data_IF_772563077854
#
_entry.id   IF_772563077854
#
_cell.length_a   1.000
_cell.length_b   1.000
_cell.length_c   1.000
_cell.angle_alpha   90.00
_cell.angle_beta   90.00
_cell.angle_gamma   90.00
#
_symmetry.space_group_name_H-M   'P 1'
#
loop_
_entity.id
_entity.type
_entity.pdbx_description
1 polymer ?
#
# COMPACT_ATOMS: atom_id res chain seq x y z
N UNK A 1 -9.96 -5.76 -0.90
CA UNK A 1 -11.47 -5.36 -0.51
C UNK A 1 -11.67 -4.38 -1.80
N UNK A 2 -10.88 -3.43 -2.35
CA UNK A 2 -11.09 -2.69 -3.31
C UNK A 2 -11.19 -2.71 -4.51
N UNK A 3 -10.17 -3.33 -4.47
CA UNK A 3 -10.11 -4.07 -6.01
C UNK A 3 -10.84 -4.96 -6.37
N UNK A 4 -11.28 -5.65 -5.90
CA UNK A 4 -12.55 -6.81 -5.77
C UNK A 4 -14.20 -5.85 -6.20
N UNK A 5 -14.29 -5.27 -5.34
CA UNK A 5 -15.51 -4.63 -5.27
C UNK A 5 -15.46 -3.53 -6.33
N UNK A 6 -14.24 -2.88 -6.99
CA UNK A 6 -14.30 -2.40 -7.92
C UNK A 6 -13.68 -2.79 -9.52
N UNK A 7 -13.59 -4.13 -9.53
CA UNK A 7 -13.67 -5.11 -10.58
C UNK A 7 -11.90 -4.94 -11.40
N UNK A 8 -11.20 -4.60 -10.66
CA UNK A 8 -9.48 -4.01 -10.81
C UNK A 8 -8.78 -4.71 -10.45
N UNK A 9 -7.51 -4.53 -10.81
CA UNK A 9 -6.45 -4.86 -10.22
C UNK A 9 -5.45 -3.97 -9.45
N UNK A 10 -4.56 -4.31 -8.82
CA UNK A 10 -3.17 -3.35 -8.95
C UNK A 10 -2.02 -3.49 -8.89
N UNK A 11 -0.88 -2.90 -8.84
CA UNK A 11 0.64 -3.21 -9.01
C UNK A 11 0.91 -1.67 -7.94
N UNK A 12 1.36 -2.88 -6.17
CA UNK A 12 1.82 -1.80 -5.46
C UNK A 12 3.28 -1.97 -5.37
N UNK A 13 4.04 -0.58 -5.51
CA UNK A 13 5.41 -0.65 -4.90
C UNK A 13 6.07 -0.85 -3.49
N UNK A 14 6.51 -1.60 -3.45
CA UNK A 14 7.19 -2.08 -2.19
C UNK A 14 7.89 -0.78 -1.55
N UNK A 15 8.64 -0.11 -2.70
CA UNK A 15 9.94 0.49 -1.80
C UNK A 15 8.83 2.23 -1.45
N UNK A 16 7.67 1.90 -2.08
CA UNK A 16 7.08 3.38 -1.84
C UNK A 16 6.62 3.55 -0.22
N UNK A 17 6.16 1.78 0.21
CA UNK A 17 5.83 1.93 1.47
C UNK A 17 6.23 3.03 2.74
N UNK A 18 4.89 3.43 3.18
CA UNK A 18 5.27 4.40 4.10
C UNK A 18 6.05 3.92 5.54
N UNK A 19 7.11 3.49 5.48
CA UNK A 19 7.45 2.79 6.66
C UNK A 19 7.96 3.83 8.03
N UNK A 20 7.96 3.38 9.41
CA UNK A 20 8.42 4.58 10.39
C UNK A 20 9.92 4.20 10.40
N UNK A 21 10.40 5.51 11.39
CA UNK A 21 11.58 5.56 11.52
C UNK A 21 12.16 4.13 12.20
N UNK A 22 11.41 3.83 13.15
CA UNK A 22 11.55 2.88 14.30
C UNK A 22 11.97 1.34 13.56
N UNK A 23 11.11 1.02 12.35
CA UNK A 23 10.46 -0.04 11.76
C UNK A 23 12.01 0.09 10.72
N UNK A 24 12.59 1.36 10.18
CA UNK A 24 13.69 0.82 9.20
C UNK A 24 14.68 0.59 9.96
N UNK A 25 14.93 1.00 10.79
CA UNK A 25 16.35 1.24 11.86
C UNK A 25 15.95 -0.03 12.57
N UNK A 26 15.29 -0.81 12.85
CA UNK A 26 15.26 -1.96 14.07
C UNK A 26 14.79 -3.50 13.50
N UNK A 27 14.79 -3.44 12.31
CA UNK A 27 14.13 -4.45 11.14
C UNK A 27 15.08 -4.75 9.79
N UNK A 28 15.17 -5.49 9.10
CA UNK A 28 15.46 -5.74 7.88
C UNK A 28 14.53 -5.64 6.79
N UNK A 29 15.13 -5.17 5.94
CA UNK A 29 13.77 -3.69 4.48
C UNK A 29 12.80 -5.22 4.37
N UNK A 30 13.15 -6.63 4.46
CA UNK A 30 11.99 -7.61 4.20
C UNK A 30 11.21 -8.23 4.90
N UNK A 31 11.62 -7.71 6.44
CA UNK A 31 10.46 -8.18 7.51
C UNK A 31 9.68 -5.99 8.26
N UNK A 32 10.49 -5.16 7.61
CA UNK A 32 9.69 -4.20 7.94
C UNK A 32 8.58 -4.03 6.74
N UNK A 33 8.61 -4.39 5.34
CA UNK A 33 7.62 -4.91 4.22
C UNK A 33 6.52 -5.62 4.71
N UNK A 34 6.88 -7.04 5.29
CA UNK A 34 6.22 -7.65 5.62
C UNK A 34 4.83 -7.42 6.59
N UNK A 35 5.70 -6.44 7.73
CA UNK A 35 4.67 -5.62 8.76
C UNK A 35 3.83 -4.93 8.06
N UNK A 36 4.43 -4.34 6.95
CA UNK A 36 3.15 -2.99 6.82
C UNK A 36 3.05 -3.46 5.60
N UNK A 37 2.62 -4.86 5.03
CA UNK A 37 1.71 -5.43 4.12
C UNK A 37 0.75 -6.60 5.07
N UNK A 38 0.90 -7.16 5.89
CA UNK A 38 -0.20 -7.87 7.20
C UNK A 38 -0.04 -7.80 8.06
N UNK A 39 0.52 -6.84 8.95
CA UNK A 39 0.65 -6.48 10.36
C UNK A 39 -0.69 -5.77 10.92
N UNK A 40 -1.79 -5.67 10.12
CA UNK A 40 -3.06 -5.12 10.52
C UNK A 40 -2.70 -3.51 11.58
N UNK A 41 -3.91 -3.50 12.12
CA UNK A 41 -3.85 -1.99 13.25
C UNK A 41 -3.24 -0.73 13.31
N UNK A 42 -3.10 -0.28 12.22
CA UNK A 42 -2.67 0.67 11.83
C UNK A 42 -3.81 1.87 11.66
N UNK A 43 -4.70 1.49 11.31
CA UNK A 43 -5.68 2.32 11.58
C UNK A 43 -5.75 3.57 10.81
N UNK A 44 -5.03 3.58 9.01
CA UNK A 44 -4.65 4.45 8.09
C UNK A 44 -5.89 4.13 6.85
N UNK A 45 -5.70 5.22 6.23
CA UNK A 45 -7.15 5.18 5.05
C UNK A 45 -5.80 4.71 4.13
N UNK A 46 -6.54 3.61 3.64
CA UNK A 46 -5.94 3.21 1.90
C UNK A 46 -6.87 3.93 0.95
N UNK A 47 -7.03 4.34 0.02
CA UNK A 47 -7.74 5.18 -1.08
C UNK A 47 -6.76 5.38 -2.50
N UNK A 48 -7.97 5.47 -3.30
CA UNK A 48 -7.36 5.88 -4.82
C UNK A 48 -7.66 7.22 -5.51
N UNK A 49 -6.91 7.52 -6.13
CA UNK A 49 -7.41 8.85 -6.83
C UNK A 49 -7.14 9.00 -8.17
N UNK A 50 -7.75 9.50 -9.20
CA UNK A 50 -7.46 9.88 -10.70
C UNK A 50 -6.33 10.82 -10.41
N UNK A 51 -5.45 10.58 -11.73
CA UNK A 51 -4.38 11.17 -11.75
C UNK A 51 -4.88 12.96 -11.85
N UNK A 52 -5.82 13.28 -12.65
CA UNK A 52 -6.52 14.58 -12.92
C UNK A 52 -6.74 15.22 -10.99
N UNK A 53 -7.04 14.48 -10.50
CA UNK A 53 -7.09 15.21 -9.32
C UNK A 53 -6.13 14.97 -8.02
N UNK A 54 -5.06 14.09 -8.48
CA UNK A 54 -4.09 14.30 -7.20
C UNK A 54 -3.14 15.21 -7.17
N UNK A 55 -2.80 16.07 -7.40
CA UNK A 55 -2.46 17.70 -7.28
C UNK A 55 -3.86 17.99 -6.46
N UNK A 56 -5.04 18.17 -6.26
CA UNK A 56 -5.98 18.99 -5.78
C UNK A 56 -6.19 17.95 -4.55
N UNK A 57 -5.86 16.83 -4.38
CA UNK A 57 -5.95 15.87 -3.15
C UNK A 57 -4.65 16.18 -2.58
N UNK A 58 -3.24 16.38 -2.77
CA UNK A 58 -2.40 16.38 -2.15
C UNK A 58 -2.53 17.68 -1.89
N UNK A 59 -2.86 18.91 -2.09
CA UNK A 59 -3.18 20.30 -1.72
C UNK A 59 -3.73 20.02 -0.05
N UNK A 60 -4.93 19.76 -0.15
CA UNK A 60 -5.88 19.84 0.40
C UNK A 60 -5.62 18.51 1.78
N UNK A 61 -4.48 17.60 1.29
CA UNK A 61 -4.37 16.90 2.68
C UNK A 61 -2.96 17.52 2.97
N UNK A 62 -2.20 18.10 2.09
CA UNK A 62 -1.11 19.16 2.83
C UNK A 62 -1.73 20.29 4.22
N UNK A 63 -2.77 21.19 3.53
CA UNK A 63 -4.27 22.03 4.34
C UNK A 63 -3.87 21.35 5.93
N UNK A 64 -4.52 19.72 5.54
CA UNK A 64 -4.90 19.27 6.27
C UNK A 64 -3.82 18.65 7.17
N UNK A 65 -2.38 19.16 7.16
CA UNK A 65 -1.35 18.58 8.08
C UNK A 65 -1.19 17.05 7.55
N UNK A 66 -2.11 16.26 6.92
CA UNK A 66 -2.30 14.59 6.51
C UNK A 66 -1.04 14.49 6.11
N UNK A 67 0.02 13.25 5.49
CA UNK A 67 0.80 13.20 5.05
C UNK A 67 0.43 11.76 4.10
N UNK A 68 0.46 12.01 2.83
CA UNK A 68 -0.22 10.76 1.91
C UNK A 68 0.98 10.12 1.33
N UNK A 69 0.91 9.07 0.95
CA UNK A 69 2.10 8.68 0.25
C UNK A 69 1.20 7.50 -1.18
N UNK A 70 1.67 7.74 -2.30
CA UNK A 70 1.40 7.41 -3.70
C UNK A 70 2.50 5.53 -3.32
N UNK A 71 1.32 4.41 -3.21
CA UNK A 71 2.09 3.06 -2.97
C UNK A 71 2.34 2.10 -4.42
N UNK A 72 1.20 2.99 -5.23
CA UNK A 72 1.21 1.89 -6.48
C UNK A 72 -0.14 2.54 -7.81
N UNK A 73 -0.86 1.48 -8.21
CA UNK A 73 -1.16 2.35 -9.28
C UNK A 73 -2.43 1.15 -9.82
N UNK A 74 -3.68 1.50 -10.17
CA UNK A 74 -4.75 0.73 -10.09
C UNK A 74 -4.46 0.10 -11.57
N UNK A 75 -5.35 -1.10 -12.39
CA UNK A 75 -4.77 -1.68 -13.71
C UNK A 75 -6.61 -2.56 -13.85
N UNK A 76 -6.10 -3.20 -15.18
CA UNK A 76 -7.36 -3.98 -15.15
C UNK A 76 -7.31 -5.49 -15.27
N UNK A 77 -6.28 -5.75 -14.33
CA UNK A 77 -5.61 -7.49 -14.69
C UNK A 77 -6.64 -8.12 -13.75
N UNK A 78 -7.28 -7.73 -12.56
CA UNK A 78 -8.28 -8.06 -11.45
C UNK A 78 -6.90 -8.70 -10.40
N UNK A 79 -5.60 -8.67 -10.78
CA UNK A 79 -4.99 -8.82 -9.39
C UNK A 79 -3.91 -7.80 -9.01
N UNK A 80 -3.56 -8.40 -8.16
CA UNK A 80 -2.85 -7.25 -7.07
C UNK A 80 -1.05 -7.95 -7.23
N UNK A 81 -0.45 -7.15 -7.92
CA UNK A 81 0.81 -7.62 -7.85
C UNK A 81 1.98 -6.26 -6.74
N UNK A 82 3.32 -7.10 -6.49
CA UNK A 82 4.30 -6.02 -6.03
C UNK A 82 5.18 -6.09 -7.16
N UNK A 83 5.94 -4.91 -6.88
CA UNK A 83 7.53 -4.76 -7.53
C UNK A 83 8.74 -4.19 -6.26
N UNK A 84 9.58 -4.41 -6.63
CA UNK A 84 10.52 -3.93 -5.37
C UNK A 84 11.54 -3.65 -6.79
N UNK A 85 12.02 -2.70 -6.47
CA UNK A 85 13.51 -2.10 -7.09
C UNK A 85 13.12 -2.28 -8.58
N UNK A 86 11.79 -1.88 -9.07
CA UNK A 86 11.33 -1.73 -10.43
C UNK A 86 10.85 -3.31 -10.99
N UNK A 87 10.70 -5.17 -10.10
CA UNK A 87 10.70 -6.23 -10.26
C UNK A 87 9.92 -6.30 -9.68
N UNK A 88 8.89 -7.56 -10.76
CA UNK A 88 7.61 -8.12 -9.95
C UNK A 88 8.49 -9.25 -8.91
N UNK A 89 7.93 -9.16 -7.50
CA UNK A 89 7.86 -10.30 -6.84
C UNK A 89 6.19 -10.68 -6.15
N UNK A 90 6.59 -11.82 -5.63
CA UNK A 90 4.94 -12.43 -5.48
C UNK A 90 4.98 -12.14 -3.84
N UNK A 91 3.71 -11.83 -3.93
CA UNK A 91 3.14 -11.35 -2.57
C UNK A 91 2.75 -12.90 -1.87
N UNK A 92 3.60 -13.17 -0.73
CA UNK A 92 3.25 -14.09 0.65
C UNK A 92 2.91 -13.57 1.62
N UNK A 93 1.81 -12.90 1.83
CA UNK A 93 1.32 -12.23 3.16
C UNK A 93 -0.21 -12.72 3.31
N UNK A 94 -0.69 -13.18 3.93
CA UNK A 94 -2.18 -13.29 4.36
C UNK A 94 -2.26 -12.19 5.89
N UNK A 95 -3.81 -11.84 5.27
CA UNK A 95 -4.39 -11.26 6.27
C UNK A 95 -4.69 -11.18 7.65
N UNK A 96 -5.41 -10.51 8.22
CA UNK A 96 -5.83 -11.45 9.58
C UNK A 96 -7.47 -11.54 8.95
N UNK A 97 -7.40 -13.01 9.73
CA UNK A 97 -8.85 -13.32 9.72
C UNK A 97 -9.26 -14.27 11.06
N UNK A 98 -10.42 -14.14 11.09
CA UNK A 98 -10.68 -14.41 13.08
C UNK A 98 -10.43 -15.84 13.52
N UNK A 99 -10.88 -16.60 11.90
CA UNK A 99 -10.86 -18.02 12.23
C UNK A 99 -10.50 -18.92 11.57
N UNK A 100 -9.20 -18.31 11.13
CA UNK A 100 -8.41 -19.27 10.04
C UNK A 100 -8.01 -20.26 10.76
N UNK A 101 -8.52 -21.60 9.38
CA UNK A 101 -8.44 -22.89 10.21
C UNK A 101 -7.14 -23.23 9.52
#
# INVERSE_FOLDING_TARGET
HICQASNVGANIVLDALPLSTIMRDSLLADDAITLALSGGDDYELLFTVNEDNKVGMETAMSHAGTKVTCIGQLNASQTISTTLNNKPIPINTVGFEHFSE
#
